data_IF_919193904844
#
_entry.id   IF_919193904844
#
_cell.length_a   1.000
_cell.length_b   1.000
_cell.length_c   1.000
_cell.angle_alpha   90.00
_cell.angle_beta   90.00
_cell.angle_gamma   90.00
#
_symmetry.space_group_name_H-M   'P 1'
#
loop_
_entity.id
_entity.type
_entity.pdbx_description
1 polymer ?
#
# COMPACT_ATOMS: atom_id res chain seq x y z
N UNK A 1 -14.41 -1.58 -0.67
CA UNK A 1 -15.01 -2.38 -0.11
C UNK A 1 -14.28 -2.25 1.08
N UNK A 2 -15.48 -2.88 2.39
CA UNK A 2 -15.02 -2.62 3.33
C UNK A 2 -14.83 -3.27 4.42
N UNK A 3 -14.84 -4.55 4.13
CA UNK A 3 -14.34 -5.79 4.37
C UNK A 3 -13.12 -6.53 4.16
N UNK A 4 -12.62 -7.17 5.18
CA UNK A 4 -11.62 -8.14 4.56
C UNK A 4 -11.91 -9.08 4.10
N UNK A 5 -10.95 -9.52 3.44
CA UNK A 5 -11.10 -10.84 2.57
C UNK A 5 -10.01 -11.16 1.87
N UNK A 6 -9.27 -12.29 3.39
CA UNK A 6 -8.49 -12.79 2.77
C UNK A 6 -7.77 -13.71 1.13
N UNK A 7 -9.09 -14.39 0.86
CA UNK A 7 -8.57 -15.00 -0.51
C UNK A 7 -8.49 -13.92 -2.00
N UNK A 8 -8.94 -12.74 -1.63
CA UNK A 8 -9.11 -11.64 -2.47
C UNK A 8 -7.85 -11.23 -2.57
N UNK A 9 -6.87 -11.60 -1.92
CA UNK A 9 -5.20 -10.89 -2.49
C UNK A 9 -4.12 -11.41 -1.67
N UNK A 10 -2.45 -11.40 -2.07
CA UNK A 10 -1.49 -11.87 -1.45
C UNK A 10 -1.09 -11.28 -0.26
N UNK A 11 -1.49 -11.57 0.48
CA UNK A 11 -0.93 -11.36 2.13
C UNK A 11 -0.45 -12.19 3.14
N UNK A 12 0.16 -11.92 4.10
CA UNK A 12 0.23 -13.21 5.05
C UNK A 12 -0.77 -13.97 5.64
N UNK A 13 -1.91 -13.41 5.59
CA UNK A 13 -3.24 -13.82 5.86
C UNK A 13 -4.29 -15.09 4.53
N UNK A 14 -3.35 -14.74 3.63
CA UNK A 14 -4.19 -16.00 2.17
C UNK A 14 -3.33 -15.58 0.95
N UNK A 15 -3.53 -16.16 -0.03
CA UNK A 15 -2.66 -16.23 -1.60
C UNK A 15 -1.73 -17.33 -1.43
N UNK A 16 -0.73 -16.89 -2.61
CA UNK A 16 0.45 -17.84 -2.68
C UNK A 16 1.58 -17.86 -1.84
N UNK A 17 1.83 -17.18 -0.78
CA UNK A 17 3.08 -16.50 -0.27
C UNK A 17 4.41 -16.17 -0.66
N UNK A 18 4.65 -15.79 -2.33
CA UNK A 18 4.98 -15.46 -3.01
C UNK A 18 4.91 -14.74 -4.06
N UNK A 19 5.69 -13.65 -4.89
CA UNK A 19 4.86 -12.98 -5.77
C UNK A 19 4.55 -13.31 -6.50
N UNK A 20 3.07 -12.80 -6.73
CA UNK A 20 2.51 -13.58 -8.17
C UNK A 20 2.02 -12.33 -9.34
N UNK A 21 1.85 -13.02 -10.57
CA UNK A 21 1.95 -11.83 -11.58
C UNK A 21 0.86 -10.87 -11.00
N UNK A 22 0.69 -9.64 -11.24
CA UNK A 22 0.43 -8.29 -11.24
C UNK A 22 -1.05 -8.79 -11.77
N UNK A 23 -1.98 -8.71 -11.60
CA UNK A 23 -4.02 -8.70 -11.70
C UNK A 23 -3.50 -10.12 -11.62
N UNK A 24 -3.44 -10.99 -10.92
CA UNK A 24 -3.19 -12.35 -10.28
C UNK A 24 -4.85 -12.27 -9.43
N UNK A 25 -5.14 -11.36 -8.81
CA UNK A 25 -6.40 -11.26 -7.87
C UNK A 25 -7.08 -10.44 -8.48
N UNK A 26 -8.11 -10.48 -9.53
CA UNK A 26 -8.59 -9.41 -10.21
C UNK A 26 -10.38 -8.80 -9.73
N UNK A 27 -10.42 -9.49 -8.77
CA UNK A 27 -11.46 -9.45 -7.80
C UNK A 27 -11.37 -8.60 -6.65
N UNK A 28 -9.89 -8.20 -6.42
CA UNK A 28 -9.41 -7.02 -5.58
C UNK A 28 -8.97 -5.59 -6.31
N UNK A 29 -9.56 -5.27 -7.36
CA UNK A 29 -9.36 -3.92 -8.08
C UNK A 29 -9.99 -3.17 -7.04
N UNK A 30 -9.41 -2.28 -6.58
CA UNK A 30 -9.72 -0.72 -6.38
C UNK A 30 -11.24 -0.06 -6.57
N UNK A 31 -12.01 0.29 -6.09
CA UNK A 31 -12.88 1.45 -7.30
C UNK A 31 -12.52 2.35 -7.88
N UNK A 32 -11.08 2.56 -7.99
CA UNK A 32 -10.37 3.35 -8.53
C UNK A 32 -9.34 2.77 -9.94
N UNK A 33 -9.86 1.27 -10.63
CA UNK A 33 -9.38 0.41 -11.09
C UNK A 33 -8.27 -0.34 -10.95
N UNK A 34 -7.30 0.51 -9.87
CA UNK A 34 -6.07 -0.48 -9.22
C UNK A 34 -6.15 -1.48 -8.75
N UNK A 35 -4.99 -2.29 -9.23
CA UNK A 35 -5.06 -3.87 -8.75
C UNK A 35 -3.43 -4.03 -7.58
N UNK A 36 -3.82 -4.64 -7.02
CA UNK A 36 -2.62 -5.42 -6.10
C UNK A 36 -2.35 -3.96 -4.79
N UNK A 37 -3.29 -3.28 -4.62
CA UNK A 37 -3.09 -2.65 -4.00
C UNK A 37 -2.78 -2.87 -2.20
N UNK A 38 -3.98 -3.91 -2.12
CA UNK A 38 -3.37 -4.53 -1.05
C UNK A 38 -2.48 -5.97 -0.85
N UNK A 39 -1.13 -6.00 -0.32
CA UNK A 39 -0.58 -7.32 -0.57
C UNK A 39 0.30 -7.11 -1.67
N UNK A 40 0.77 -8.15 -2.07
CA UNK A 40 1.51 -9.01 -2.98
C UNK A 40 2.98 -8.07 -2.56
N UNK A 41 3.45 -6.91 -3.19
CA UNK A 41 5.06 -6.37 -2.71
C UNK A 41 4.78 -5.04 -1.51
N UNK A 42 5.75 -4.94 -1.33
CA UNK A 42 6.24 -3.40 -0.75
C UNK A 42 6.19 -2.38 -2.08
N UNK A 43 5.15 -1.48 -2.10
CA UNK A 43 5.84 -0.28 -2.90
C UNK A 43 5.76 1.02 -2.23
N UNK A 44 7.68 1.76 -2.83
CA UNK A 44 8.28 2.59 -2.37
C UNK A 44 7.47 3.53 -2.49
N UNK A 45 7.23 4.91 -1.60
CA UNK A 45 6.71 5.54 -1.81
C UNK A 45 7.50 7.16 -2.12
N UNK A 46 6.95 8.60 -2.66
CA UNK A 46 8.56 9.16 -3.13
C UNK A 46 8.57 10.20 -1.27
N UNK A 47 8.13 9.49 -0.49
CA UNK A 47 7.68 10.45 0.78
C UNK A 47 8.85 10.17 1.93
N UNK A 48 9.33 10.45 2.74
CA UNK A 48 10.64 10.27 4.17
C UNK A 48 9.75 9.93 4.86
N UNK A 49 9.75 8.93 5.58
CA UNK A 49 9.11 8.37 7.16
C UNK A 49 9.20 9.49 7.96
N UNK A 50 8.28 10.04 8.65
CA UNK A 50 8.23 10.80 9.64
C UNK A 50 7.14 10.43 10.91
N UNK A 51 7.34 9.96 12.15
CA UNK A 51 6.08 9.17 13.08
C UNK A 51 5.05 10.51 13.44
N UNK A 52 5.24 11.31 13.73
CA UNK A 52 4.09 12.47 13.77
C UNK A 52 3.56 13.45 12.45
N UNK A 53 4.18 12.84 11.19
CA UNK A 53 3.52 13.76 10.07
C UNK A 53 2.65 14.14 9.51
N UNK A 54 1.62 13.03 9.68
CA UNK A 54 0.23 12.49 9.78
C UNK A 54 -0.55 14.30 10.36
N UNK A 55 0.11 15.04 11.80
CA UNK A 55 -0.56 15.18 12.59
C UNK A 55 -0.24 16.71 12.57
N UNK A 56 1.11 17.01 12.06
CA UNK A 56 1.85 18.30 11.33
C UNK A 56 1.22 18.91 9.92
N UNK A 57 1.25 18.08 8.98
CA UNK A 57 1.01 17.48 7.40
C UNK A 57 0.01 18.60 6.33
N UNK A 58 0.83 19.90 5.80
CA UNK A 58 -0.19 20.43 5.35
C UNK A 58 -1.89 19.52 4.64
N UNK A 59 -2.87 20.24 4.34
CA UNK A 59 -3.90 19.58 4.48
C UNK A 59 -4.60 19.22 2.81
N UNK A 60 -3.55 20.01 1.54
CA UNK A 60 -3.17 19.70 0.45
C UNK A 60 -1.94 19.27 0.00
N UNK A 61 -2.10 18.53 -0.51
CA UNK A 61 -0.72 18.29 -1.52
C UNK A 61 0.21 17.96 -0.65
N UNK A 62 0.41 17.06 0.45
CA UNK A 62 1.79 16.75 1.07
C UNK A 62 2.61 15.66 0.72
N UNK A 63 3.90 15.98 1.15
CA UNK A 63 5.39 15.14 0.52
C UNK A 63 6.01 14.28 1.26
N UNK A 64 5.62 14.38 2.52
CA UNK A 64 6.30 13.72 3.85
C UNK A 64 7.44 15.10 4.13
N UNK A 65 8.36 14.97 5.33
CA UNK A 65 9.18 15.18 5.63
C UNK A 65 10.10 15.94 4.68
N UNK A 66 10.70 17.26 4.75
CA UNK A 66 12.00 17.17 3.57
C UNK A 66 13.06 16.47 4.27
N UNK A 67 13.51 15.40 4.84
CA UNK A 67 14.46 14.77 5.08
C UNK A 67 14.11 13.46 6.10
N UNK A 68 15.09 12.24 5.99
CA UNK A 68 14.40 10.61 6.74
C UNK A 68 15.54 10.15 6.48
N UNK A 69 15.63 9.17 7.09
CA UNK A 69 16.55 7.99 7.23
C UNK A 69 15.76 6.82 5.90
N UNK A 70 14.65 6.90 6.20
CA UNK A 70 13.75 5.51 5.56
C UNK A 70 12.58 6.65 4.47
N UNK A 71 12.22 6.02 3.81
CA UNK A 71 10.99 5.81 2.74
C UNK A 71 10.27 5.14 3.14
N UNK A 72 9.10 5.72 2.93
CA UNK A 72 7.75 5.29 3.23
C UNK A 72 7.16 4.18 1.89
N UNK A 73 6.90 3.03 2.22
CA UNK A 73 6.57 1.92 2.00
C UNK A 73 4.97 1.86 2.15
N UNK A 74 4.36 1.23 1.24
CA UNK A 74 2.78 1.02 1.38
C UNK A 74 2.47 -0.78 0.64
N UNK A 75 0.94 -1.27 1.13
CA UNK A 75 0.65 -2.35 -0.10
C UNK A 75 0.60 -3.38 1.30
N UNK A 76 1.63 -3.93 2.05
CA UNK A 76 1.62 -5.29 2.32
C UNK A 76 3.16 -5.83 2.13
#
# INVERSE_FOLDING_TARGET
GNQWDPERCNSIAGGPHHPAGVGAFPDCVSPYGALDMAGGLWEWCADWYGENYYAESPARDPRGPDSGTLRIVRGG
#
